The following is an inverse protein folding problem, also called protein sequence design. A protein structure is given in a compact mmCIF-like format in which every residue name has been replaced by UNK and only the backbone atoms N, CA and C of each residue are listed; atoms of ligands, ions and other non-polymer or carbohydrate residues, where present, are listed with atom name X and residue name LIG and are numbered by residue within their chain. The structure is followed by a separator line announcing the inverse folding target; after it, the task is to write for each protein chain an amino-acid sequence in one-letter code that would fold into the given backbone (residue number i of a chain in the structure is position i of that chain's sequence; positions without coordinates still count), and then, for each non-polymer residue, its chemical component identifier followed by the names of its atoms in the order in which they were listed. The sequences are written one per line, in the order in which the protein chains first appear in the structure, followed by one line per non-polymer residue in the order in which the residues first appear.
data_IF_058508164516
#
_entry.id   IF_058508164516
#
_cell.length_a   1.000
_cell.length_b   1.000
_cell.length_c   1.000
_cell.angle_alpha   90.00
_cell.angle_beta   90.00
_cell.angle_gamma   90.00
#
_symmetry.space_group_name_H-M   'P 1'
#
loop_
_entity.id
_entity.type
_entity.pdbx_description
1 polymer ?
#
# COMPACT_ATOMS: atom_id res chain seq x y z
N UNK A 1 -3.60 -5.49 16.71
CA UNK A 1 -4.70 -6.23 17.00
C UNK A 1 -5.57 -6.94 16.47
N UNK A 2 -6.33 -7.85 16.22
CA UNK A 2 -7.23 -8.45 15.62
C UNK A 2 -8.27 -9.22 16.65
N UNK A 3 -9.26 -8.85 16.49
CA UNK A 3 -10.77 -9.04 16.73
C UNK A 3 -11.38 -9.82 16.12
N UNK A 4 -11.90 -11.01 16.76
CA UNK A 4 -12.82 -11.80 15.50
C UNK A 4 -14.05 -11.90 16.11
N UNK A 5 -15.31 -12.26 15.23
CA UNK A 5 -16.58 -12.35 15.29
C UNK A 5 -16.50 -14.04 15.91
N UNK A 6 -16.78 -14.06 17.24
CA UNK A 6 -17.14 -15.75 17.47
C UNK A 6 -18.51 -15.92 17.52
N UNK A 7 -18.53 -16.41 15.77
CA UNK A 7 -20.04 -17.09 15.05
C UNK A 7 -19.60 -18.23 14.16
N UNK A 8 -20.46 -19.14 13.50
CA UNK A 8 -20.26 -20.41 13.02
C UNK A 8 -19.23 -19.99 11.44
N UNK A 9 -19.05 -18.76 11.49
CA UNK A 9 -18.83 -18.82 9.80
C UNK A 9 -16.93 -17.85 9.78
N UNK A 10 -17.25 -17.01 11.21
CA UNK A 10 -16.03 -16.22 10.73
C UNK A 10 -14.76 -16.95 11.41
N UNK A 11 -13.33 -17.19 10.74
CA UNK A 11 -11.99 -18.10 11.23
C UNK A 11 -10.84 -16.84 10.52
N UNK A 12 -9.84 -17.16 11.15
CA UNK A 12 -8.73 -17.00 10.54
C UNK A 12 -7.83 -17.95 10.03
N UNK A 13 -7.14 -17.83 8.50
CA UNK A 13 -6.25 -18.84 8.15
C UNK A 13 -5.31 -18.00 7.19
N UNK A 14 -4.11 -18.56 6.68
CA UNK A 14 -3.41 -18.28 5.68
C UNK A 14 -3.39 -19.24 4.68
N UNK A 15 -4.29 -19.32 3.87
CA UNK A 15 -4.64 -20.24 2.58
C UNK A 15 -3.70 -20.65 1.67
N UNK A 16 -2.59 -19.86 1.62
CA UNK A 16 -1.45 -19.61 0.41
C UNK A 16 -1.13 -21.13 0.12
N UNK A 17 -0.75 -22.07 1.46
CA UNK A 17 -0.52 -23.38 0.97
C UNK A 17 -1.37 -23.93 0.51
N UNK A 18 -2.82 -23.90 1.31
CA UNK A 18 -3.55 -24.88 1.04
C UNK A 18 -4.07 -24.83 -0.82
N UNK A 19 -4.36 -23.71 -0.75
CA UNK A 19 -4.97 -22.89 -1.88
C UNK A 19 -4.23 -22.75 -3.30
N UNK A 20 -3.29 -22.50 -2.97
CA UNK A 20 -1.99 -21.68 -4.25
C UNK A 20 -0.94 -22.70 -4.11
N UNK A 21 -0.40 -23.69 -3.46
CA UNK A 21 0.95 -24.39 -3.28
C UNK A 21 1.84 -23.58 -2.94
N UNK A 22 1.59 -22.38 -2.54
CA UNK A 22 3.18 -21.21 -2.05
C UNK A 22 2.85 -21.15 -0.91
N UNK A 23 4.32 -20.30 0.00
CA UNK A 23 4.34 -20.21 1.17
C UNK A 23 4.02 -18.94 0.97
N UNK A 24 3.03 -18.46 2.79
CA UNK A 24 3.03 -16.93 3.05
C UNK A 24 3.98 -16.27 2.58
N UNK A 25 5.01 -15.27 1.81
CA UNK A 25 5.79 -15.51 1.32
C UNK A 25 6.14 -13.35 1.62
N UNK A 26 5.28 -13.01 1.99
CA UNK A 26 4.64 -11.57 2.32
C UNK A 26 5.22 -11.67 4.15
N UNK A 27 5.52 -12.41 4.83
CA UNK A 27 5.93 -12.25 6.30
C UNK A 27 4.68 -13.00 6.91
N UNK A 28 3.70 -13.45 6.50
CA UNK A 28 2.35 -14.48 7.05
C UNK A 28 3.11 -15.34 7.96
N UNK A 29 3.77 -16.38 7.85
CA UNK A 29 4.43 -16.96 8.68
C UNK A 29 5.41 -16.57 9.48
N UNK A 30 6.13 -15.43 9.67
CA UNK A 30 7.10 -14.56 10.46
C UNK A 30 5.84 -14.19 11.88
N UNK A 31 5.26 -13.18 10.97
CA UNK A 31 4.17 -12.66 11.50
C UNK A 31 3.69 -13.82 12.90
N UNK A 32 2.99 -14.82 12.36
CA UNK A 32 2.18 -15.53 13.47
C UNK A 32 4.00 -16.48 14.27
N UNK A 33 4.44 -16.96 13.72
CA UNK A 33 5.78 -17.35 14.99
C UNK A 33 6.31 -15.98 15.66
N UNK A 34 6.88 -14.88 15.19
CA UNK A 34 7.72 -14.35 15.65
C UNK A 34 6.75 -12.92 16.49
N UNK A 35 5.77 -12.82 16.20
CA UNK A 35 4.98 -11.54 16.49
C UNK A 35 3.90 -11.67 17.29
N UNK A 36 3.24 -12.72 16.92
CA UNK A 36 1.90 -13.61 17.94
C UNK A 36 2.61 -14.32 18.70
N UNK A 37 4.07 -14.70 18.43
CA UNK A 37 4.92 -15.95 19.48
C UNK A 37 3.06 -17.40 19.11
N UNK A 38 3.11 -17.66 18.07
CA UNK A 38 2.11 -19.00 17.84
C UNK A 38 3.14 -19.92 18.36
N UNK A 39 2.82 -20.57 18.92
CA UNK A 39 3.74 -22.38 19.32
C UNK A 39 3.71 -23.05 17.74
N UNK A 40 4.91 -23.70 17.06
CA UNK A 40 5.67 -23.90 16.19
C UNK A 40 4.20 -24.81 15.48
N UNK A 41 3.97 -25.92 15.99
CA UNK A 41 3.45 -27.01 15.53
C UNK A 41 2.39 -26.71 15.70
N UNK A 42 1.14 -25.70 16.06
CA UNK A 42 0.09 -24.92 15.68
C UNK A 42 0.43 -23.89 14.45
N UNK A 43 1.24 -22.98 14.43
CA UNK A 43 1.84 -22.60 13.30
C UNK A 43 2.00 -23.40 12.24
N UNK A 44 2.76 -24.29 12.29
CA UNK A 44 2.70 -25.90 10.91
C UNK A 44 0.85 -26.33 10.51
N UNK A 45 0.32 -26.33 11.15
CA UNK A 45 -0.74 -26.91 10.95
C UNK A 45 -1.60 -25.83 10.86
N UNK A 46 -1.70 -24.64 10.92
CA UNK A 46 -2.49 -23.30 10.92
C UNK A 46 -2.03 -22.60 9.25
N UNK A 47 -1.03 -22.56 9.16
CA UNK A 47 -0.37 -23.06 7.42
C UNK A 47 -0.48 -23.68 6.73
N UNK A 48 -1.38 -24.94 7.15
CA UNK A 48 -1.61 -25.96 5.99
C UNK A 48 -3.24 -26.36 5.96
N UNK A 49 -4.19 -25.85 6.55
CA UNK A 49 -5.35 -25.79 6.95
C UNK A 49 -6.09 -24.62 5.88
N UNK A 50 -7.04 -25.12 4.66
CA UNK A 50 -7.65 -24.04 4.02
C UNK A 50 -9.11 -23.45 5.37
N UNK A 51 -9.52 -24.25 6.20
CA UNK A 51 -10.84 -24.16 6.92
C UNK A 51 -10.32 -22.66 7.63
N UNK A 52 -9.11 -22.43 7.86
CA UNK A 52 -8.94 -21.95 9.26
C UNK A 52 -9.24 -22.31 10.64
N UNK A 53 -8.86 -21.27 11.72
CA UNK A 53 -9.22 -21.31 12.76
C UNK A 53 -10.17 -20.17 13.62
N UNK A 54 -11.21 -21.14 14.45
CA UNK A 54 -12.69 -19.92 15.07
C UNK A 54 -12.45 -19.97 16.16
N UNK A 55 -13.29 -18.56 16.80
CA UNK A 55 -13.65 -18.72 17.69
C UNK A 55 -12.57 -18.49 19.07
N UNK A 56 -12.79 -19.16 20.01
CA UNK A 56 -12.06 -19.25 21.44
C UNK A 56 -10.46 -20.10 20.92
N UNK A 57 -11.08 -21.28 20.15
CA UNK A 57 -9.13 -21.18 19.59
C UNK A 57 -8.71 -21.00 19.14
N UNK A 58 -8.94 -20.29 18.01
CA UNK A 58 -8.20 -19.10 17.48
C UNK A 58 -7.85 -18.25 18.97
N UNK A 59 -7.91 -17.47 19.94
CA UNK A 59 -7.58 -16.82 21.19
C UNK A 59 -6.73 -18.11 22.06
N UNK A 60 -6.55 -18.73 22.05
CA UNK A 60 -6.12 -19.94 22.59
C UNK A 60 -4.66 -20.60 22.11
N UNK A 61 -4.92 -20.14 20.36
CA UNK A 61 -3.35 -20.30 19.75
C UNK A 61 -2.77 -19.10 19.40
N UNK A 62 -3.42 -17.93 20.15
CA UNK A 62 -2.85 -16.60 19.81
C UNK A 62 -2.93 -16.33 18.54
N UNK A 63 -3.52 -16.81 17.42
CA UNK A 63 -4.03 -16.40 16.14
C UNK A 63 -4.90 -14.87 16.48
N UNK A 64 -5.67 -14.85 16.93
CA UNK A 64 -6.60 -13.32 17.50
C UNK A 64 -6.13 -13.28 18.99
N UNK A 65 -6.24 -11.88 19.15
CA UNK A 65 -6.35 -10.98 20.10
C UNK A 65 -7.61 -11.72 21.64
N UNK A 66 -8.95 -11.67 20.18
CA UNK A 66 -10.19 -11.96 21.07
C UNK A 66 -10.92 -12.19 20.25
N UNK A 67 -12.40 -13.14 21.16
CA UNK A 67 -13.61 -13.35 20.32
C UNK A 67 -14.40 -13.06 20.61
N UNK A 68 -15.53 -12.33 20.01
CA UNK A 68 -16.52 -11.33 20.50
C UNK A 68 -18.24 -12.34 19.89
N UNK A 69 -19.10 -12.18 20.70
CA UNK A 69 -20.10 -12.57 19.96
C UNK A 69 -20.83 -11.75 18.85
N UNK A 70 -21.46 -11.42 17.70
CA UNK A 70 -21.82 -10.85 17.08
C UNK A 70 -22.87 -10.33 17.71
N UNK A 71 -23.35 -9.71 18.87
CA UNK A 71 -24.48 -9.00 19.16
C UNK A 71 -23.25 -7.50 20.08
N UNK A 72 -22.44 -8.06 20.58
CA UNK A 72 -21.37 -7.09 21.21
C UNK A 72 -20.03 -6.57 20.02
N UNK A 73 -19.99 -6.83 19.40
CA UNK A 73 -18.65 -6.69 18.51
C UNK A 73 -18.58 -5.20 18.21
N UNK A 74 -19.81 -4.87 17.13
CA UNK A 74 -19.21 -3.61 17.12
C UNK A 74 -19.28 -2.54 18.22
N UNK A 75 -19.32 -2.45 19.49
CA UNK A 75 -19.36 -2.36 20.34
C UNK A 75 -18.17 -2.34 21.14
N UNK A 76 -17.61 -3.16 21.10
CA UNK A 76 -16.63 -3.99 21.59
C UNK A 76 -15.25 -3.50 20.49
N UNK A 77 -15.32 -3.40 19.32
CA UNK A 77 -14.54 -2.92 18.38
C UNK A 77 -14.45 -1.15 18.38
N UNK A 78 -15.49 -0.45 19.09
CA UNK A 78 -15.15 0.48 19.47
C UNK A 78 -14.66 1.22 20.66
N UNK A 79 -15.04 0.64 21.65
CA UNK A 79 -14.07 0.74 23.21
C UNK A 79 -12.24 -0.19 22.69
N UNK A 80 -12.30 -1.25 21.65
CA UNK A 80 -10.82 -1.23 21.45
C UNK A 80 -10.34 -0.13 20.59
N UNK A 81 -10.60 0.33 20.13
CA UNK A 81 -10.61 1.23 19.10
C UNK A 81 -10.12 2.54 19.82
N UNK A 82 -10.91 3.23 20.66
CA UNK A 82 -11.01 4.07 21.02
C UNK A 82 -9.50 4.11 22.48
N UNK A 83 -9.40 3.04 23.05
CA UNK A 83 -8.37 2.23 23.84
C UNK A 83 -6.97 2.40 23.57
N UNK A 84 -6.73 2.07 22.01
CA UNK A 84 -5.57 2.24 21.14
C UNK A 84 -5.71 3.60 21.04
N UNK A 85 -6.57 4.41 20.67
CA UNK A 85 -6.08 5.96 19.91
C UNK A 85 -5.93 6.79 21.53
N UNK A 86 -6.23 6.21 22.44
CA UNK A 86 -5.40 7.16 23.63
C UNK A 86 -3.90 6.86 23.71
N UNK A 87 -3.55 5.85 23.28
CA UNK A 87 -1.93 5.21 23.51
C UNK A 87 -1.16 5.83 22.31
N UNK A 88 -2.05 6.85 21.17
CA UNK A 88 -1.07 6.97 20.16
C UNK A 88 -0.37 8.13 20.40
N UNK A 89 0.96 7.88 20.15
CA UNK A 89 1.61 9.29 20.52
C UNK A 89 1.88 10.43 19.29
N UNK A 90 0.84 10.23 18.31
CA UNK A 90 0.47 11.06 16.83
C UNK A 90 0.19 12.40 17.96
N UNK A 91 0.83 13.60 17.47
CA UNK A 91 0.80 14.33 17.77
C UNK A 91 -0.80 15.13 17.57
N UNK A 92 -1.41 15.41 18.63
CA UNK A 92 -3.03 15.63 18.36
C UNK A 92 -2.80 17.43 17.31
N UNK A 93 -3.64 17.29 16.84
CA UNK A 93 -4.24 18.25 15.45
C UNK A 93 -2.87 18.51 14.52
N UNK A 94 -2.24 17.40 14.41
CA UNK A 94 -1.27 16.96 13.78
C UNK A 94 -1.69 16.90 11.93
N UNK A 95 -1.66 17.71 10.87
CA UNK A 95 -2.52 18.01 10.06
C UNK A 95 -1.27 16.95 8.74
N UNK A 96 -2.05 15.88 8.12
CA UNK A 96 -1.02 15.75 6.64
C UNK A 96 -1.37 16.41 5.94
N UNK A 97 -0.15 16.30 4.22
CA UNK A 97 -0.56 16.72 3.42
C UNK A 97 -2.01 16.55 2.46
N UNK A 98 -2.44 17.93 2.44
CA UNK A 98 -3.62 18.09 1.53
C UNK A 98 -3.33 17.78 0.04
N UNK A 99 -4.16 17.17 -0.53
CA UNK A 99 -4.20 16.34 -1.65
C UNK A 99 -4.91 17.47 -2.62
N UNK A 100 -3.92 17.30 -3.67
CA UNK A 100 -4.42 18.48 -4.97
C UNK A 100 -4.79 17.31 -6.69
N UNK A 101 -6.26 17.52 -7.16
CA UNK A 101 -5.96 16.75 -8.42
C UNK A 101 -4.44 16.56 -8.98
N UNK A 102 -4.24 15.33 -9.91
CA UNK A 102 -3.39 15.37 -11.15
C UNK A 102 -4.14 16.63 -12.11
N UNK A 103 -3.12 16.82 -12.48
CA UNK A 103 -3.06 17.97 -13.14
C UNK A 103 -2.20 17.09 -15.30
N UNK A 104 -3.45 16.71 -15.76
CA UNK A 104 -2.78 16.09 -16.84
C UNK A 104 -3.40 16.41 -17.86
N UNK A 105 -2.73 16.47 -19.35
CA UNK A 105 -3.36 16.76 -20.86
C UNK A 105 -3.19 16.06 -21.19
N UNK A 106 -4.44 15.34 -21.93
CA UNK A 106 -4.05 14.29 -22.56
C UNK A 106 -4.38 14.60 -24.06
N UNK A 107 -3.72 13.97 -25.11
CA UNK A 107 -3.82 14.27 -26.95
C UNK A 107 -3.84 12.92 -27.36
N UNK A 108 -3.58 13.02 -28.61
CA UNK A 108 -3.49 11.89 -29.46
C UNK A 108 -2.45 10.89 -29.47
N UNK A 109 -1.26 11.82 -29.16
CA UNK A 109 0.03 11.25 -28.62
C UNK A 109 0.43 10.44 -27.29
N UNK A 110 -0.48 11.17 -26.15
CA UNK A 110 -0.53 10.53 -24.61
C UNK A 110 -0.95 11.07 -23.49
N UNK A 111 0.01 11.11 -22.66
CA UNK A 111 -0.57 11.68 -21.60
C UNK A 111 0.44 12.68 -20.96
N UNK A 112 0.58 13.66 -20.47
CA UNK A 112 1.36 14.75 -20.22
C UNK A 112 1.32 15.65 -19.14
N UNK A 113 1.91 15.70 -18.62
CA UNK A 113 1.78 16.10 -17.08
C UNK A 113 3.12 17.12 -16.84
N UNK A 114 3.61 17.96 -15.72
CA UNK A 114 4.57 18.30 -15.52
C UNK A 114 5.93 17.81 -15.46
N UNK A 115 6.22 16.90 -14.92
CA UNK A 115 7.40 16.27 -14.70
C UNK A 115 7.49 14.92 -15.16
N UNK A 116 6.05 14.54 -15.52
CA UNK A 116 6.10 13.12 -16.71
C UNK A 116 5.21 13.24 -18.03
N UNK A 117 6.05 12.31 -18.92
CA UNK A 117 5.61 12.52 -20.65
C UNK A 117 5.45 11.09 -20.97
N UNK A 118 3.99 10.49 -21.33
CA UNK A 118 3.73 9.40 -21.53
C UNK A 118 3.43 8.94 -23.02
N UNK A 119 4.31 8.87 -24.37
CA UNK A 119 4.17 9.05 -25.32
C UNK A 119 4.03 7.54 -25.96
N UNK A 120 2.94 7.41 -26.64
CA UNK A 120 2.57 6.38 -26.80
C UNK A 120 2.78 5.87 -28.45
N UNK A 121 3.01 4.88 -29.23
CA UNK A 121 2.98 4.99 -30.60
C UNK A 121 2.84 3.41 -30.39
N UNK A 122 1.17 3.62 -31.45
CA UNK A 122 0.81 2.30 -31.53
C UNK A 122 0.99 1.58 -32.86
N UNK A 123 1.86 1.59 -33.44
CA UNK A 123 2.69 1.43 -34.56
C UNK A 123 3.38 0.26 -34.39
N UNK A 124 4.15 0.44 -33.32
CA UNK A 124 5.43 -0.31 -32.59
C UNK A 124 5.19 -0.52 -31.57
N UNK A 125 3.88 -0.30 -31.30
CA UNK A 125 2.84 -0.98 -29.82
C UNK A 125 4.13 -0.75 -28.50
N UNK A 126 4.74 0.44 -28.19
CA UNK A 126 5.27 0.95 -27.42
C UNK A 126 5.03 2.36 -26.39
N UNK A 127 5.04 2.23 -25.54
CA UNK A 127 5.47 3.37 -24.87
C UNK A 127 6.22 3.69 -24.18
N UNK A 128 6.56 5.53 -24.15
CA UNK A 128 8.21 6.16 -23.81
C UNK A 128 7.06 6.65 -22.64
N UNK A 129 7.86 6.73 -21.08
CA UNK A 129 7.61 7.37 -20.28
C UNK A 129 9.14 7.87 -19.63
N UNK A 130 8.94 9.66 -19.91
CA UNK A 130 10.18 10.37 -19.68
C UNK A 130 9.73 11.02 -18.53
N UNK A 131 10.43 10.66 -17.24
CA UNK A 131 10.55 11.53 -16.14
C UNK A 131 11.58 12.93 -15.82
N UNK A 132 11.27 13.83 -15.74
CA UNK A 132 11.87 15.03 -16.15
C UNK A 132 12.33 15.75 -14.19
N UNK A 133 13.71 15.79 -13.95
CA UNK A 133 14.55 16.51 -12.86
C UNK A 133 13.94 17.68 -12.57
N UNK A 134 13.80 18.11 -11.35
CA UNK A 134 12.71 19.44 -11.16
C UNK A 134 13.94 20.61 -12.01
N UNK A 135 13.76 21.28 -12.28
CA UNK A 135 14.64 22.58 -12.40
C UNK A 135 14.99 23.47 -11.46
N UNK A 136 14.90 23.31 -10.19
CA UNK A 136 16.14 24.45 -8.87
C UNK A 136 16.39 23.15 -7.93
N UNK A 137 17.12 23.73 -7.27
CA UNK A 137 17.53 22.79 -6.18
C UNK A 137 16.12 22.52 -4.92
N UNK A 138 15.90 21.69 -4.62
CA UNK A 138 14.70 21.36 -3.72
C UNK A 138 14.85 21.78 -1.96
N UNK A 139 13.77 21.99 -1.35
CA UNK A 139 13.93 22.22 0.05
C UNK A 139 15.20 21.03 0.78
N UNK A 140 15.83 21.59 1.75
CA UNK A 140 16.46 20.37 2.44
C UNK A 140 16.43 20.56 4.00
N UNK A 141 14.98 21.31 4.40
CA UNK A 141 14.70 20.67 5.60
C UNK A 141 13.01 19.88 5.44
N UNK A 142 12.74 19.31 6.79
CA UNK A 142 11.71 18.10 6.69
C UNK A 142 10.45 19.12 6.57
N UNK A 143 10.40 20.69 7.03
CA UNK A 143 9.27 21.62 7.20
C UNK A 143 9.17 22.32 6.33
N UNK A 144 10.21 22.43 5.68
CA UNK A 144 10.20 23.33 4.31
C UNK A 144 9.41 22.00 3.15
N UNK A 145 9.84 20.87 3.22
CA UNK A 145 9.04 19.73 2.37
C UNK A 145 7.79 19.62 2.55
N UNK A 146 7.88 19.68 4.11
CA UNK A 146 6.18 19.58 4.47
C UNK A 146 5.66 20.48 4.00
N UNK A 147 5.86 21.94 3.99
CA UNK A 147 4.96 23.24 3.71
C UNK A 147 4.73 23.07 2.03
N UNK A 148 5.36 22.90 0.83
CA UNK A 148 5.18 22.27 -0.39
C UNK A 148 4.41 21.30 -0.57
N UNK A 149 4.13 20.53 0.52
CA UNK A 149 2.78 19.80 0.53
C UNK A 149 2.65 18.20 -0.89
N UNK A 150 1.59 18.73 -1.59
CA UNK A 150 1.69 17.49 -3.01
C UNK A 150 2.49 18.55 -4.00
N UNK A 151 2.97 19.85 -4.14
CA UNK A 151 3.77 20.30 -4.58
C UNK A 151 5.19 19.80 -4.73
N UNK A 152 5.44 19.43 -3.57
CA UNK A 152 6.78 18.95 -3.34
C UNK A 152 7.22 17.67 -4.56
N UNK A 153 8.31 18.31 -5.25
CA UNK A 153 8.92 17.32 -6.72
C UNK A 153 8.82 15.96 -6.28
N UNK A 154 9.57 15.51 -5.56
CA UNK A 154 9.58 13.57 -5.65
C UNK A 154 8.03 13.43 -5.19
N UNK A 155 7.00 13.86 -4.52
CA UNK A 155 6.08 13.40 -4.14
C UNK A 155 4.74 13.40 -6.09
N UNK A 156 4.85 14.77 -5.46
CA UNK A 156 4.26 15.62 -6.97
C UNK A 156 4.47 14.11 -8.82
N UNK A 157 6.03 14.13 -8.65
CA UNK A 157 6.23 13.53 -9.72
C UNK A 157 5.98 11.87 -9.72
N UNK A 158 6.19 11.30 -8.37
CA UNK A 158 5.62 10.25 -8.27
C UNK A 158 4.14 9.96 -8.74
N UNK A 159 3.34 10.38 -8.21
CA UNK A 159 2.01 10.85 -8.55
C UNK A 159 1.78 10.76 -9.91
N UNK A 160 1.84 11.70 -10.52
CA UNK A 160 2.14 11.82 -11.89
C UNK A 160 2.66 10.22 -13.12
N UNK A 161 3.80 9.33 -12.31
CA UNK A 161 3.95 8.85 -12.98
C UNK A 161 3.10 7.60 -12.55
N UNK A 162 2.73 7.35 -11.02
CA UNK A 162 1.56 6.69 -10.88
C UNK A 162 0.17 7.03 -11.95
N UNK A 163 -0.29 8.22 -12.17
CA UNK A 163 -0.78 8.02 -13.58
C UNK A 163 -0.99 7.39 -14.63
N UNK A 164 0.14 7.73 -15.00
CA UNK A 164 0.50 7.58 -16.31
C UNK A 164 0.81 5.93 -16.44
N UNK A 165 0.96 5.13 -15.30
CA UNK A 165 1.25 4.07 -15.52
C UNK A 165 -0.26 3.60 -15.40
N UNK A 166 -1.23 3.47 -14.46
CA UNK A 166 -2.33 2.96 -14.53
C UNK A 166 -3.23 3.34 -15.51
N UNK A 167 -2.93 4.77 -16.02
CA UNK A 167 -3.58 4.68 -17.66
C UNK A 167 -3.42 4.20 -18.84
N UNK A 168 -2.12 3.50 -18.57
CA UNK A 168 -1.35 2.94 -19.60
C UNK A 168 -1.89 1.67 -19.78
N UNK A 169 -1.71 1.03 -18.90
CA UNK A 169 -2.09 -0.41 -17.84
C UNK A 169 -3.63 -0.73 -18.26
N UNK A 170 -4.49 -0.03 -18.54
CA UNK A 170 -5.68 0.24 -18.10
C UNK A 170 -6.48 0.42 -19.09
N UNK A 171 -5.85 1.49 -20.54
CA UNK A 171 -6.88 1.93 -21.50
C UNK A 171 -5.69 1.21 -22.68
N UNK A 172 -4.72 1.03 -22.66
CA UNK A 172 -3.48 0.56 -23.74
C UNK A 172 -2.91 -0.40 -23.69
N UNK A 173 -3.77 -1.97 -24.04
CA UNK A 173 -3.72 -3.05 -23.74
C UNK A 173 -2.65 -4.03 -24.59
N UNK A 174 -2.69 -2.98 -25.96
CA UNK A 174 -1.99 -3.41 -26.90
C UNK A 174 -0.33 -2.98 -26.47
N UNK A 175 -0.23 -2.39 -26.01
CA UNK A 175 1.09 -1.51 -25.74
C UNK A 175 2.48 -2.61 -25.23
N UNK A 176 3.44 -3.51 -25.40
CA UNK A 176 3.73 -4.44 -25.47
C UNK A 176 5.03 -4.28 -24.91
N UNK A 177 6.00 -3.17 -24.94
CA UNK A 177 6.96 -2.55 -24.40
C UNK A 177 7.07 -0.90 -23.79
N UNK A 178 7.24 -1.09 -22.67
CA UNK A 178 7.70 0.37 -22.08
C UNK A 178 9.11 0.62 -22.07
N UNK A 179 9.38 2.31 -22.17
CA UNK A 179 10.42 2.66 -22.51
C UNK A 179 10.73 3.61 -21.22
N UNK A 180 11.14 3.31 -20.21
CA UNK A 180 11.88 4.25 -19.25
C UNK A 180 13.01 5.13 -19.49
N UNK A 181 12.87 6.29 -19.59
CA UNK A 181 13.62 7.90 -19.83
C UNK A 181 13.68 8.99 -18.34
N UNK A 182 15.00 9.31 -18.41
CA UNK A 182 15.14 10.42 -18.08
C UNK A 182 15.53 11.54 -18.49
N UNK A 183 14.97 12.68 -17.69
CA UNK A 183 15.49 14.05 -18.40
C UNK A 183 16.42 14.87 -17.26
N UNK A 184 17.09 15.98 -17.49
CA UNK A 184 16.96 17.34 -16.19
C UNK A 184 18.81 16.58 -15.75
N UNK A 185 19.12 17.97 -14.92
CA UNK A 185 20.21 18.18 -13.96
C UNK A 185 19.95 17.16 -12.91
N UNK A 186 20.85 15.79 -12.90
CA UNK A 186 21.23 15.16 -12.03
C UNK A 186 21.24 15.47 -10.17
N UNK A 187 22.58 16.56 -10.65
CA UNK A 187 22.76 17.17 -9.18
C UNK A 187 21.50 18.18 -8.44
N UNK A 188 20.38 18.23 -9.34
CA UNK A 188 19.47 18.77 -8.68
C UNK A 188 18.45 17.70 -7.89
N UNK A 189 18.55 16.16 -8.27
CA UNK A 189 17.68 15.20 -8.17
C UNK A 189 18.24 14.58 -6.77
N UNK A 190 19.77 14.91 -6.69
CA UNK A 190 20.65 14.56 -5.27
C UNK A 190 20.40 15.48 -4.70
N UNK A 191 19.62 16.42 -4.63
CA UNK A 191 20.01 17.35 -3.42
C UNK A 191 18.53 17.30 -2.60
N UNK A 192 18.04 16.15 -3.14
CA UNK A 192 16.84 15.97 -2.46
C UNK A 192 16.66 15.08 -1.86
#
# INVERSE_FOLDING_TARGET
EIVLVDDRNSSVSLPEVPLLGVLPGTGGLTRVTDKRKVRRDRADIFCTISEGIRGQRAVEWRLVDEAVKSQNFDQRIAERAAELAKKSDRPTGAKGIEWTPVERQDDENGYHYEFVDAVIDPITRKATLTVRAPKEVGPTTPEAMQALGAAWWPLKMTRELDDAILNLRTNHLDIGLWILKTEGDAANVLAY
#
